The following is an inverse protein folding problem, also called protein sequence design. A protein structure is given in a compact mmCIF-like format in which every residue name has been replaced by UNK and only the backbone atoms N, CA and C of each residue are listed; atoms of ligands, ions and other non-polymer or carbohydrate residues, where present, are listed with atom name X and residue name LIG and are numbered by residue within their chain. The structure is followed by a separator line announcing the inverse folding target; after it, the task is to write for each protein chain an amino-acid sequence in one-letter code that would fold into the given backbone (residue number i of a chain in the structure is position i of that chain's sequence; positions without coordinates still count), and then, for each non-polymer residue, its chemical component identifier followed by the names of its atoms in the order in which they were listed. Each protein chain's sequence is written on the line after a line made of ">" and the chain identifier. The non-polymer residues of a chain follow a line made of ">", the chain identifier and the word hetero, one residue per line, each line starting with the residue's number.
data_IF_876768303653
#
_entry.id   IF_876768303653
#
_cell.length_a   1.000
_cell.length_b   1.000
_cell.length_c   1.000
_cell.angle_alpha   90.00
_cell.angle_beta   90.00
_cell.angle_gamma   90.00
#
_symmetry.space_group_name_H-M   'P 1'
#
loop_
_entity.id
_entity.type
_entity.pdbx_description
1 polymer ?
#
# COMPACT_ATOMS: atom_id res chain seq x y z
N UNK A 1 8.15 -15.69 66.93
CA UNK A 1 9.22 -15.81 65.65
C UNK A 1 9.18 -16.52 64.43
N UNK A 2 8.42 -16.02 63.52
CA UNK A 2 8.53 -16.98 62.27
C UNK A 2 9.26 -16.16 60.91
N UNK A 3 10.29 -17.11 60.74
CA UNK A 3 10.87 -16.39 59.43
C UNK A 3 10.38 -16.78 58.58
N UNK A 4 9.86 -16.15 57.82
CA UNK A 4 9.67 -16.29 56.23
C UNK A 4 10.54 -16.13 55.33
N UNK A 5 11.23 -17.74 54.81
CA UNK A 5 11.52 -17.05 53.27
C UNK A 5 11.54 -16.95 52.08
N UNK A 6 11.62 -15.97 51.77
CA UNK A 6 10.99 -15.54 50.11
C UNK A 6 12.18 -16.48 49.06
N UNK A 7 11.72 -17.70 48.78
CA UNK A 7 12.43 -17.89 47.59
C UNK A 7 11.95 -16.78 46.08
N UNK A 8 13.21 -16.37 45.58
CA UNK A 8 13.13 -15.46 44.46
C UNK A 8 12.97 -16.45 43.20
N UNK A 9 11.62 -16.28 42.77
CA UNK A 9 11.98 -16.60 41.30
C UNK A 9 11.91 -15.95 40.26
N UNK A 10 13.76 -16.01 39.76
CA UNK A 10 13.85 -15.27 38.44
C UNK A 10 12.88 -15.83 37.62
N UNK A 11 11.77 -14.66 36.86
CA UNK A 11 11.22 -14.97 35.55
C UNK A 11 11.60 -14.04 34.84
N UNK A 12 12.79 -15.48 33.94
CA UNK A 12 13.40 -15.72 32.70
C UNK A 12 12.56 -14.59 31.78
N UNK A 13 12.17 -12.94 31.53
CA UNK A 13 11.33 -12.34 30.25
C UNK A 13 12.51 -13.01 29.01
N UNK A 14 11.71 -13.96 28.09
CA UNK A 14 12.05 -14.15 27.15
C UNK A 14 11.25 -13.40 26.12
N UNK A 15 11.92 -12.69 25.42
CA UNK A 15 11.35 -11.95 24.39
C UNK A 15 9.83 -12.23 23.61
N UNK A 16 9.34 -11.36 23.46
CA UNK A 16 7.61 -11.96 22.95
C UNK A 16 8.24 -11.94 21.05
N UNK A 17 9.23 -12.06 20.37
CA UNK A 17 9.24 -11.81 19.16
C UNK A 17 9.20 -13.62 18.60
N UNK A 18 9.41 -14.33 19.65
CA UNK A 18 9.54 -16.07 18.51
C UNK A 18 8.07 -16.51 18.24
N UNK A 19 6.71 -16.21 18.67
CA UNK A 19 6.01 -16.79 18.68
C UNK A 19 5.12 -16.45 17.33
N UNK A 20 5.30 -14.98 16.68
CA UNK A 20 4.88 -14.82 15.51
C UNK A 20 5.07 -15.61 14.31
N UNK A 21 6.37 -16.03 14.07
CA UNK A 21 7.07 -17.36 12.79
C UNK A 21 6.29 -18.41 12.92
N UNK A 22 6.00 -18.92 14.06
CA UNK A 22 5.32 -20.47 14.27
C UNK A 22 3.97 -20.48 13.50
N UNK A 23 2.77 -19.28 13.24
CA UNK A 23 1.83 -18.67 12.78
C UNK A 23 1.79 -18.84 10.94
N UNK A 24 2.74 -18.45 10.36
CA UNK A 24 2.70 -18.14 8.88
C UNK A 24 2.45 -19.35 8.57
N UNK A 25 1.19 -18.62 7.27
CA UNK A 25 0.88 -17.16 7.16
C UNK A 25 -0.52 -16.72 7.64
N UNK A 26 -1.21 -17.48 9.04
CA UNK A 26 -2.06 -16.89 9.12
C UNK A 26 -2.13 -15.77 10.24
N UNK A 27 -0.84 -14.98 10.83
CA UNK A 27 0.10 -14.27 11.44
C UNK A 27 -0.64 -12.68 10.14
N UNK A 28 -0.68 -13.11 8.82
CA UNK A 28 -0.72 -11.93 8.32
C UNK A 28 -1.98 -11.49 7.97
N UNK A 29 -3.24 -12.34 8.82
CA UNK A 29 -4.71 -11.83 8.57
C UNK A 29 -4.98 -11.33 7.49
N UNK A 30 -5.17 -12.33 6.34
CA UNK A 30 -5.67 -12.33 5.21
C UNK A 30 -6.91 -13.24 4.99
N UNK A 31 -7.82 -12.87 3.87
CA UNK A 31 -8.94 -14.07 3.38
C UNK A 31 -7.97 -15.40 3.05
N UNK A 32 -8.50 -16.43 3.74
CA UNK A 32 -8.28 -17.44 2.94
C UNK A 32 -7.79 -18.10 1.92
N UNK A 33 -9.17 -17.36 1.23
CA UNK A 33 -8.92 -17.79 -0.46
C UNK A 33 -7.55 -16.64 -1.12
N UNK A 34 -7.21 -16.38 -0.28
CA UNK A 34 -5.38 -15.36 -0.68
C UNK A 34 -4.80 -16.28 -0.72
N UNK A 35 -4.57 -16.94 0.46
CA UNK A 35 -3.18 -18.06 0.80
C UNK A 35 -3.22 -18.88 -0.57
N UNK A 36 -3.86 -19.09 -1.38
CA UNK A 36 -2.75 -20.17 -2.00
C UNK A 36 -1.79 -19.46 -3.19
N UNK A 37 -2.48 -18.06 -3.33
CA UNK A 37 -2.04 -16.93 -4.16
C UNK A 37 -0.49 -16.33 -3.90
N UNK A 38 -0.34 -16.40 -2.69
CA UNK A 38 1.06 -16.07 -1.60
C UNK A 38 2.36 -16.30 -2.01
N UNK A 39 2.38 -17.44 -2.58
CA UNK A 39 3.74 -18.83 -2.33
C UNK A 39 4.31 -18.33 -3.68
N UNK A 40 3.94 -17.46 -4.67
CA UNK A 40 4.88 -17.34 -5.80
C UNK A 40 6.06 -15.99 -5.69
N UNK A 41 5.35 -15.02 -4.55
CA UNK A 41 6.56 -14.26 -4.48
C UNK A 41 7.38 -14.43 -3.39
N UNK A 42 8.88 -13.88 -4.02
CA UNK A 42 10.16 -14.15 -3.32
C UNK A 42 9.74 -13.81 -1.74
N UNK A 43 9.77 -12.98 -1.26
CA UNK A 43 9.18 -13.11 0.13
C UNK A 43 8.57 -13.66 1.14
N UNK A 44 7.42 -14.25 0.63
CA UNK A 44 6.28 -14.56 1.46
C UNK A 44 7.31 -16.44 1.00
N UNK A 45 7.78 -16.71 0.29
CA UNK A 45 8.54 -18.08 -0.06
C UNK A 45 9.62 -18.41 1.18
N UNK A 46 9.79 -17.59 0.82
CA UNK A 46 11.96 -17.44 1.72
C UNK A 46 11.41 -17.50 3.64
N UNK A 47 10.55 -16.55 4.02
CA UNK A 47 9.72 -16.87 5.20
C UNK A 47 8.95 -17.96 5.08
N UNK A 48 8.26 -18.92 4.10
CA UNK A 48 7.54 -20.16 4.54
C UNK A 48 8.58 -21.32 4.61
N UNK A 49 9.48 -21.27 3.93
CA UNK A 49 10.23 -21.75 4.18
C UNK A 49 11.42 -22.71 5.71
N UNK A 50 11.36 -21.09 5.97
CA UNK A 50 12.24 -21.35 7.80
C UNK A 50 10.68 -21.82 8.83
N UNK A 51 9.20 -21.76 8.14
CA UNK A 51 8.14 -22.52 8.91
C UNK A 51 7.65 -23.92 8.89
N UNK A 52 8.16 -24.91 9.31
CA UNK A 52 7.94 -26.32 8.85
C UNK A 52 6.73 -26.61 8.61
N UNK A 53 5.71 -25.80 9.22
CA UNK A 53 3.87 -26.23 9.16
C UNK A 53 3.68 -25.70 7.89
N UNK A 54 3.99 -24.37 7.32
CA UNK A 54 4.17 -23.57 6.25
C UNK A 54 4.19 -24.38 4.87
N UNK A 55 6.09 -24.72 4.86
CA UNK A 55 6.60 -25.31 3.69
C UNK A 55 5.88 -27.11 3.70
N UNK A 56 5.44 -27.80 4.66
CA UNK A 56 4.59 -28.99 4.15
C UNK A 56 2.80 -29.02 3.68
N UNK A 57 2.56 -27.53 3.91
CA UNK A 57 1.21 -27.44 3.44
C UNK A 57 1.25 -26.44 2.52
N UNK A 58 1.62 -25.80 2.08
CA UNK A 58 1.70 -24.76 0.78
C UNK A 58 2.93 -25.03 -0.22
N UNK A 59 3.84 -25.54 -0.30
CA UNK A 59 4.96 -25.40 -0.99
C UNK A 59 4.79 -26.38 -2.12
N UNK A 60 3.83 -27.82 -2.19
CA UNK A 60 3.47 -28.94 -2.85
C UNK A 60 2.48 -28.92 -4.00
N UNK A 61 2.95 -28.61 -4.64
CA UNK A 61 2.00 -29.03 -5.97
C UNK A 61 0.62 -28.27 -6.36
N UNK A 62 1.11 -27.62 -7.78
CA UNK A 62 -0.08 -26.57 -8.06
C UNK A 62 0.17 -24.98 -7.41
N UNK A 63 1.23 -24.22 -8.49
CA UNK A 63 1.50 -22.63 -8.41
C UNK A 63 0.71 -22.33 -8.65
N UNK A 64 -0.47 -21.61 -7.76
CA UNK A 64 -1.52 -20.28 -8.29
C UNK A 64 -0.66 -18.78 -8.34
N UNK A 65 -1.41 -18.13 -8.79
CA UNK A 65 -0.26 -16.67 -8.85
C UNK A 65 -1.64 -15.85 -9.03
N UNK A 66 -1.09 -14.25 -8.39
CA UNK A 66 -1.94 -12.81 -8.71
C UNK A 66 -2.22 -12.56 -9.99
N UNK A 67 -0.97 -13.06 -11.11
CA UNK A 67 -0.61 -12.31 -12.00
C UNK A 67 0.20 -11.83 -12.95
N UNK A 68 0.90 -11.11 -11.72
CA UNK A 68 2.42 -10.23 -12.39
C UNK A 68 3.68 -11.18 -12.14
N UNK A 69 3.51 -12.61 -11.35
CA UNK A 69 4.68 -13.10 -11.02
C UNK A 69 5.31 -13.47 -12.18
N UNK A 70 6.71 -13.70 -12.36
CA UNK A 70 7.20 -14.66 -13.53
C UNK A 70 6.95 -15.89 -14.01
N UNK A 71 6.55 -16.10 -14.84
CA UNK A 71 5.58 -17.86 -15.18
C UNK A 71 4.26 -17.71 -15.17
N UNK A 72 3.46 -16.81 -14.40
CA UNK A 72 2.19 -16.95 -13.96
C UNK A 72 1.25 -16.62 -14.85
N UNK A 73 0.92 -17.72 -15.59
CA UNK A 73 -0.15 -18.06 -16.75
C UNK A 73 -1.41 -17.33 -16.26
N UNK A 74 -2.45 -17.01 -17.27
CA UNK A 74 -3.77 -16.74 -16.66
C UNK A 74 -4.55 -17.66 -16.25
N UNK A 75 -4.68 -18.99 -16.29
CA UNK A 75 -5.67 -19.84 -16.27
C UNK A 75 -4.60 -20.48 -14.87
N UNK A 76 -3.42 -20.04 -14.46
CA UNK A 76 -3.25 -20.50 -13.00
C UNK A 76 -3.53 -19.01 -12.32
N UNK A 77 -3.77 -17.87 -12.46
CA UNK A 77 -4.01 -16.36 -11.87
C UNK A 77 -5.25 -16.40 -11.19
N UNK A 78 -5.42 -15.58 -10.32
CA UNK A 78 -6.44 -15.08 -9.41
C UNK A 78 -7.49 -14.68 -10.17
N UNK A 79 -7.40 -14.11 -11.03
CA UNK A 79 -8.42 -13.73 -12.02
C UNK A 79 -8.72 -14.09 -13.43
N UNK A 80 -8.57 -15.69 -13.39
CA UNK A 80 -9.09 -16.51 -14.41
C UNK A 80 -10.30 -16.88 -13.90
N UNK A 81 -10.85 -16.84 -12.76
CA UNK A 81 -12.32 -17.29 -12.24
C UNK A 81 -13.30 -16.41 -12.15
N UNK A 82 -12.73 -14.86 -12.49
CA UNK A 82 -13.44 -13.40 -11.92
C UNK A 82 -13.97 -13.07 -13.41
N UNK A 83 -12.58 -12.79 -14.24
CA UNK A 83 -12.69 -11.78 -15.67
C UNK A 83 -13.48 -12.62 -16.33
N UNK A 84 -14.71 -11.79 -16.94
CA UNK A 84 -15.65 -12.43 -18.06
C UNK A 84 -15.87 -10.79 -19.22
N UNK A 85 -15.74 -11.82 -20.30
CA UNK A 85 -15.79 -10.41 -21.52
C UNK A 85 -17.11 -11.14 -22.23
N UNK A 86 -18.76 -10.27 -21.99
CA UNK A 86 -19.70 -10.81 -22.79
C UNK A 86 -19.72 -9.96 -23.71
N UNK A 87 -20.89 -10.30 -24.60
CA UNK A 87 -21.65 -9.27 -25.84
C UNK A 87 -20.59 -9.46 -26.80
N UNK A 88 -19.21 -10.34 -26.89
CA UNK A 88 -17.77 -10.39 -27.63
C UNK A 88 -18.03 -11.51 -28.18
N UNK A 89 -17.42 -12.05 -29.67
CA UNK A 89 -17.11 -12.88 -31.11
C UNK A 89 -16.57 -13.83 -30.07
N UNK A 90 -16.69 -15.19 -30.20
CA UNK A 90 -15.54 -16.04 -29.47
C UNK A 90 -14.00 -15.74 -29.98
N UNK A 91 -14.04 -15.11 -31.64
CA UNK A 91 -12.76 -15.05 -31.92
C UNK A 91 -12.35 -13.72 -31.10
N UNK A 92 -12.71 -12.97 -30.72
CA UNK A 92 -11.87 -11.50 -30.06
C UNK A 92 -12.06 -11.80 -28.63
N UNK A 93 -12.77 -13.11 -27.91
CA UNK A 93 -13.12 -13.04 -26.52
C UNK A 93 -11.31 -13.07 -26.25
N UNK A 94 -10.65 -14.38 -26.41
CA UNK A 94 -9.51 -14.00 -25.78
C UNK A 94 -8.38 -13.07 -25.74
N UNK A 95 -8.45 -12.49 -26.98
CA UNK A 95 -7.85 -10.75 -27.11
C UNK A 95 -8.23 -10.13 -25.99
N UNK A 96 -9.45 -9.91 -26.01
CA UNK A 96 -9.95 -9.14 -24.91
C UNK A 96 -9.89 -9.62 -23.45
N UNK A 97 -9.81 -10.69 -22.96
CA UNK A 97 -9.52 -11.15 -22.05
C UNK A 97 -8.07 -10.52 -21.29
N UNK A 98 -7.20 -11.09 -22.43
CA UNK A 98 -5.89 -10.58 -21.95
C UNK A 98 -5.57 -9.00 -21.61
N UNK A 99 -5.92 -8.33 -22.87
CA UNK A 99 -5.86 -6.66 -22.58
C UNK A 99 -6.59 -6.41 -21.64
N UNK A 100 -7.55 -6.69 -20.95
CA UNK A 100 -8.48 -6.37 -19.53
C UNK A 100 -7.56 -7.17 -18.54
N UNK A 101 -6.99 -8.17 -18.61
CA UNK A 101 -6.22 -8.63 -17.70
C UNK A 101 -5.12 -8.16 -17.51
N UNK A 102 -4.44 -8.02 -18.49
CA UNK A 102 -3.19 -6.96 -18.28
C UNK A 102 -2.77 -5.58 -18.08
N UNK A 103 -4.30 -4.69 -18.60
CA UNK A 103 -4.45 -3.10 -18.56
C UNK A 103 -5.01 -3.28 -16.71
N UNK A 104 -6.48 -3.81 -16.82
CA UNK A 104 -7.13 -3.79 -15.45
C UNK A 104 -7.44 -4.41 -14.00
N UNK A 105 -6.08 -5.70 -14.20
CA UNK A 105 -6.21 -6.45 -13.35
C UNK A 105 -4.99 -6.60 -12.80
N UNK A 106 -4.74 -7.67 -12.06
CA UNK A 106 -3.05 -8.09 -11.11
C UNK A 106 -2.08 -8.09 -12.12
N UNK A 107 -2.34 -8.55 -13.48
CA UNK A 107 -0.95 -8.40 -14.30
C UNK A 107 -0.51 -7.15 -15.21
N UNK A 108 -1.03 -5.82 -14.63
CA UNK A 108 -0.64 -4.66 -14.94
C UNK A 108 0.35 -4.08 -13.58
N UNK A 109 0.41 -4.70 -12.37
CA UNK A 109 1.30 -4.73 -11.41
C UNK A 109 2.96 -5.35 -12.16
N UNK A 110 2.86 -6.20 -12.88
CA UNK A 110 3.76 -6.96 -13.63
C UNK A 110 4.76 -5.40 -14.20
N UNK A 111 4.48 -4.97 -14.59
CA UNK A 111 5.33 -3.60 -15.27
C UNK A 111 6.05 -2.53 -14.07
N UNK A 112 4.91 -2.83 -13.16
CA UNK A 112 5.34 -1.89 -11.90
C UNK A 112 6.81 -2.90 -11.55
N UNK A 113 6.44 -3.41 -11.12
CA UNK A 113 7.28 -5.01 -10.24
C UNK A 113 8.51 -5.06 -10.90
N UNK A 114 8.76 -4.96 -12.52
CA UNK A 114 9.84 -5.34 -13.59
C UNK A 114 10.76 -4.21 -13.70
N UNK A 115 9.88 -2.98 -13.03
CA UNK A 115 10.43 -1.78 -13.55
C UNK A 115 11.64 -1.48 -12.26
N UNK A 116 11.61 -2.04 -11.18
CA UNK A 116 12.18 -1.52 -9.79
C UNK A 116 13.68 -1.15 -10.01
N UNK A 117 14.40 -0.27 -9.70
CA UNK A 117 15.56 0.05 -9.91
C UNK A 117 16.17 0.41 -8.98
N UNK A 118 17.59 -0.41 -8.01
CA UNK A 118 18.18 0.90 -6.63
C UNK A 118 18.28 2.13 -7.71
N UNK A 119 18.28 3.58 -6.95
CA UNK A 119 18.97 4.83 -6.96
C UNK A 119 19.98 4.88 -5.66
N UNK A 120 19.43 4.25 -4.89
CA UNK A 120 20.94 4.43 -3.81
C UNK A 120 21.04 3.21 -2.94
N UNK A 121 22.01 2.77 -3.06
CA UNK A 121 22.58 1.55 -2.51
C UNK A 121 23.83 1.83 -1.60
N UNK A 122 23.58 0.86 -0.37
CA UNK A 122 24.80 0.58 0.43
C UNK A 122 25.35 -0.44 0.91
N UNK A 123 26.18 -1.40 0.89
CA UNK A 123 26.13 -2.75 1.53
C UNK A 123 25.71 -2.94 3.47
N UNK A 124 25.79 -1.30 3.67
CA UNK A 124 25.70 -1.56 5.14
C UNK A 124 23.95 -1.38 5.53
N UNK A 125 23.52 -2.03 6.39
CA UNK A 125 21.69 -2.47 6.97
C UNK A 125 21.91 -0.70 7.34
N UNK A 126 22.89 0.05 8.27
CA UNK A 126 22.84 1.28 8.72
C UNK A 126 22.95 2.40 8.17
N UNK A 127 23.26 2.12 6.65
CA UNK A 127 23.26 3.17 5.54
C UNK A 127 21.83 3.46 4.53
N UNK A 128 21.38 4.42 3.91
CA UNK A 128 20.65 4.20 2.81
C UNK A 128 20.38 3.41 1.79
N UNK A 129 18.72 3.21 1.59
CA UNK A 129 18.77 2.98 0.34
C UNK A 129 17.50 3.22 -0.10
N UNK A 130 16.99 3.41 -1.32
CA UNK A 130 16.17 3.87 -2.49
C UNK A 130 16.26 2.73 -3.77
N UNK A 131 15.18 2.40 -3.94
CA UNK A 131 14.64 2.28 -4.86
C UNK A 131 13.17 2.37 -5.29
N UNK A 132 13.13 2.56 -7.20
CA UNK A 132 11.84 2.64 -7.54
C UNK A 132 11.15 2.60 -8.98
N UNK A 133 10.33 2.07 -9.22
CA UNK A 133 9.50 1.67 -10.41
C UNK A 133 10.01 2.93 -10.89
N UNK A 134 9.68 2.66 -12.37
CA UNK A 134 9.48 3.78 -14.08
C UNK A 134 8.19 4.80 -13.10
N UNK A 135 9.58 6.07 -13.64
CA UNK A 135 8.01 7.93 -13.15
C UNK A 135 8.55 8.06 -12.15
N UNK A 136 8.62 7.41 -10.72
CA UNK A 136 9.06 7.23 -9.73
C UNK A 136 7.26 6.82 -8.56
N UNK A 137 6.65 6.06 -9.50
CA UNK A 137 5.09 5.65 -9.16
C UNK A 137 5.26 4.85 -7.89
N UNK A 138 6.11 4.16 -7.77
CA UNK A 138 6.40 3.24 -6.39
C UNK A 138 7.57 3.66 -5.66
N UNK A 139 8.06 3.48 -4.55
CA UNK A 139 9.04 3.59 -4.44
C UNK A 139 9.12 2.67 -2.37
N UNK A 140 10.62 2.05 -2.68
CA UNK A 140 10.98 1.80 -1.12
C UNK A 140 12.32 1.70 -0.72
N UNK A 141 12.32 2.57 0.64
CA UNK A 141 13.61 3.09 1.24
C UNK A 141 13.73 2.47 2.39
N UNK A 142 15.56 2.78 2.73
CA UNK A 142 15.65 2.86 4.36
C UNK A 142 16.52 3.77 4.73
N UNK A 143 16.81 4.28 5.98
CA UNK A 143 17.23 4.87 6.46
C UNK A 143 17.44 6.36 5.72
N UNK A 144 16.51 6.74 5.09
CA UNK A 144 15.93 8.47 4.88
C UNK A 144 15.27 9.02 5.68
N UNK A 145 15.55 10.86 4.99
CA UNK A 145 14.28 11.40 5.73
C UNK A 145 13.94 12.36 4.65
N UNK A 146 12.70 13.22 5.00
CA UNK A 146 12.30 14.45 4.75
C UNK A 146 12.33 15.97 5.38
N UNK A 147 12.65 17.07 5.26
CA UNK A 147 12.78 17.51 5.94
C UNK A 147 11.58 19.12 5.81
N UNK A 148 10.50 19.41 6.24
CA UNK A 148 9.28 19.77 5.82
C UNK A 148 9.43 21.28 6.06
N UNK A 149 10.66 22.05 5.81
CA UNK A 149 10.72 23.41 6.23
C UNK A 149 9.79 23.94 5.40
N UNK A 150 9.63 24.09 4.30
CA UNK A 150 8.21 24.95 3.40
C UNK A 150 7.04 24.18 4.06
N UNK A 151 6.81 23.24 4.02
CA UNK A 151 5.39 22.81 4.25
C UNK A 151 4.56 24.16 5.15
N UNK A 152 4.88 24.85 6.21
CA UNK A 152 4.65 26.43 6.36
C UNK A 152 3.00 25.97 6.52
N UNK A 153 2.58 24.98 7.82
CA UNK A 153 1.26 24.31 7.98
C UNK A 153 0.07 25.08 8.05
N UNK A 154 0.21 26.05 8.83
CA UNK A 154 -0.56 27.18 9.16
C UNK A 154 -1.09 28.09 8.20
N UNK A 155 -0.96 28.09 6.92
CA UNK A 155 -1.29 28.71 5.72
C UNK A 155 -1.62 27.68 4.54
N UNK A 156 -0.85 26.47 4.59
CA UNK A 156 -0.47 26.09 3.72
C UNK A 156 -2.10 25.30 3.01
N UNK A 157 -1.91 25.19 1.58
CA UNK A 157 -3.17 24.64 0.99
C UNK A 157 -2.74 23.08 0.36
N UNK A 158 -4.12 22.79 -0.13
CA UNK A 158 -4.04 21.10 -0.32
C UNK A 158 -3.53 21.04 -1.76
N UNK A 159 -2.60 19.57 -1.80
CA UNK A 159 -2.13 19.45 -2.90
C UNK A 159 -0.82 20.55 -3.31
N UNK A 160 0.21 20.95 -2.44
CA UNK A 160 1.29 21.55 -2.66
C UNK A 160 2.45 20.62 -3.28
N UNK A 161 3.15 20.89 -3.99
CA UNK A 161 4.10 20.16 -5.03
C UNK A 161 5.97 20.98 -4.84
N UNK A 162 5.45 21.96 -3.74
CA UNK A 162 6.70 22.05 -3.20
C UNK A 162 7.14 22.60 -2.20
N UNK A 163 6.79 21.52 -1.28
CA UNK A 163 6.85 21.32 0.11
C UNK A 163 8.67 20.69 0.28
N UNK A 164 9.43 19.75 -0.46
CA UNK A 164 10.72 19.08 -0.48
C UNK A 164 11.48 19.90 -1.45
N UNK A 165 12.62 20.67 -1.21
CA UNK A 165 13.53 21.09 -2.12
C UNK A 165 14.90 20.68 -1.70
N UNK A 166 16.23 20.85 -2.26
CA UNK A 166 17.36 20.75 -2.50
C UNK A 166 17.85 21.14 -0.73
N UNK A 167 18.43 19.99 -0.34
CA UNK A 167 18.64 19.62 1.08
C UNK A 167 17.73 18.79 2.21
N UNK A 168 16.31 18.63 1.20
CA UNK A 168 15.35 18.46 1.88
C UNK A 168 14.73 16.54 2.04
N UNK A 169 15.66 16.06 1.43
CA UNK A 169 15.17 15.05 1.50
C UNK A 169 16.57 13.99 1.29
N UNK A 170 16.89 13.02 1.25
CA UNK A 170 18.19 11.99 1.47
C UNK A 170 18.58 10.79 2.34
N UNK A 171 19.52 10.80 1.84
CA UNK A 171 20.34 9.79 2.79
C UNK A 171 21.89 9.65 2.73
N UNK A 172 22.46 8.47 3.82
CA UNK A 172 24.06 8.35 3.36
C UNK A 172 24.05 7.03 2.10
N UNK A 173 24.13 7.45 1.14
CA UNK A 173 24.47 6.39 -0.17
C UNK A 173 25.84 5.60 -0.32
N UNK A 174 26.04 4.58 -0.64
CA UNK A 174 27.75 4.35 -0.93
C UNK A 174 27.57 4.47 -2.24
N UNK A 175 26.43 4.43 -2.98
CA UNK A 175 26.32 4.75 -4.49
C UNK A 175 25.11 5.25 -4.86
N UNK A 176 25.32 6.69 -5.54
CA UNK A 176 24.10 7.20 -6.01
C UNK A 176 24.02 7.94 -7.23
N UNK A 177 23.20 7.55 -8.61
CA UNK A 177 22.71 7.66 -9.14
C UNK A 177 21.71 8.53 -9.48
N UNK A 178 22.18 10.22 -9.28
CA UNK A 178 21.52 11.13 -9.74
C UNK A 178 20.60 11.36 -11.31
N UNK A 179 21.53 11.11 -12.01
CA UNK A 179 21.21 10.99 -13.45
C UNK A 179 19.98 9.79 -13.96
N UNK A 180 20.00 8.78 -13.26
CA UNK A 180 18.92 7.70 -13.11
C UNK A 180 17.47 8.46 -12.59
N UNK A 181 17.62 9.04 -11.52
CA UNK A 181 16.19 9.79 -10.44
C UNK A 181 16.09 11.05 -11.16
N UNK A 182 16.78 11.63 -11.95
CA UNK A 182 16.53 13.03 -12.89
C UNK A 182 15.17 12.55 -13.86
N UNK A 183 16.45 11.35 -14.51
CA UNK A 183 15.17 10.53 -16.09
C UNK A 183 13.97 10.45 -15.21
N UNK A 184 14.29 9.61 -14.44
CA UNK A 184 12.80 8.77 -13.77
C UNK A 184 11.87 10.13 -13.07
N UNK A 185 12.07 10.77 -12.57
CA UNK A 185 11.02 12.43 -11.94
C UNK A 185 10.33 12.75 -13.38
N UNK A 186 10.17 12.33 -14.57
CA UNK A 186 9.82 12.96 -15.59
C UNK A 186 8.17 13.19 -15.51
N UNK A 187 7.33 12.23 -14.89
CA UNK A 187 5.86 12.73 -14.33
C UNK A 187 5.86 13.45 -12.89
N UNK A 188 5.82 14.55 -13.27
CA UNK A 188 5.69 15.60 -11.72
C UNK A 188 3.99 16.13 -11.42
N UNK A 189 3.23 15.42 -10.90
CA UNK A 189 1.60 15.62 -10.65
C UNK A 189 1.52 15.22 -9.42
N UNK A 190 0.77 15.56 -8.34
CA UNK A 190 0.34 15.41 -6.96
C UNK A 190 0.26 13.84 -6.94
N UNK A 191 -0.89 13.87 -7.36
CA UNK A 191 -1.67 12.04 -7.16
C UNK A 191 -0.72 11.40 -8.56
N UNK A 192 0.24 11.75 -9.05
CA UNK A 192 0.40 10.91 -10.26
C UNK A 192 2.17 9.61 -10.43
N UNK A 193 3.14 10.28 -9.00
CA UNK A 193 4.52 9.97 -8.63
C UNK A 193 4.62 10.60 -7.66
N UNK A 194 5.95 10.62 -6.98
CA UNK A 194 6.72 10.70 -5.88
C UNK A 194 7.99 11.72 -6.49
N UNK A 195 7.96 12.28 -7.67
CA UNK A 195 8.55 12.95 -8.68
C UNK A 195 9.29 14.47 -8.16
N UNK A 196 8.05 15.11 -7.38
CA UNK A 196 8.10 16.64 -6.91
C UNK A 196 9.30 16.34 -5.60
N UNK A 197 8.77 15.18 -4.57
CA UNK A 197 9.37 14.97 -3.14
C UNK A 197 10.89 14.04 -3.82
N UNK A 198 10.95 13.33 -4.62
CA UNK A 198 12.30 12.70 -4.84
C UNK A 198 13.13 13.27 -5.75
N UNK A 199 13.02 14.40 -6.84
CA UNK A 199 13.99 14.89 -7.20
C UNK A 199 14.91 15.84 -7.27
N UNK A 200 14.61 16.00 -5.86
CA UNK A 200 15.43 16.62 -4.71
C UNK A 200 16.42 15.75 -3.53
N UNK A 201 16.76 14.07 -3.97
CA UNK A 201 17.31 13.55 -3.49
C UNK A 201 18.38 13.98 -3.30
N UNK A 202 19.24 13.34 -2.19
CA UNK A 202 20.99 13.70 -2.35
C UNK A 202 21.60 12.77 -1.43
N UNK A 203 22.65 12.46 -1.52
CA UNK A 203 23.28 11.90 -0.66
C UNK A 203 24.37 12.28 0.34
N UNK A 204 24.23 12.14 1.70
CA UNK A 204 24.73 12.82 2.70
C UNK A 204 26.34 12.02 3.68
N UNK A 205 27.42 11.97 3.51
CA UNK A 205 28.05 11.59 3.52
C UNK A 205 28.32 11.14 5.64
N UNK A 206 27.62 12.19 6.31
CA UNK A 206 27.68 12.14 7.73
C UNK A 206 26.40 11.96 8.23
N UNK A 207 25.10 11.62 7.51
CA UNK A 207 23.57 11.55 7.96
C UNK A 207 23.51 9.99 8.59
N UNK A 208 23.34 9.97 9.50
CA UNK A 208 22.52 8.41 10.48
C UNK A 208 20.73 9.09 10.63
N UNK A 209 20.64 8.34 11.06
CA UNK A 209 18.99 8.06 11.84
C UNK A 209 19.31 7.94 13.30
N UNK A 210 19.50 9.15 13.71
CA UNK A 210 19.34 9.45 14.92
C UNK A 210 18.98 10.97 15.50
N UNK A 211 18.90 10.82 16.64
CA UNK A 211 18.37 12.08 17.92
C UNK A 211 18.88 13.51 17.57
N UNK A 212 20.18 12.99 16.62
CA UNK A 212 21.37 14.45 16.48
C UNK A 212 21.07 14.99 15.10
N UNK A 213 20.55 14.18 14.19
CA UNK A 213 19.89 14.33 12.78
C UNK A 213 18.48 14.25 12.51
N UNK A 214 18.16 14.37 13.52
CA UNK A 214 16.06 13.66 13.41
C UNK A 214 15.36 14.22 14.16
N UNK A 215 14.36 15.30 14.25
CA UNK A 215 13.58 15.68 15.13
C UNK A 215 12.72 14.47 15.12
N UNK A 216 12.46 13.84 14.34
CA UNK A 216 11.15 12.90 14.91
C UNK A 216 11.81 11.23 13.62
N UNK A 217 12.10 10.63 14.07
CA UNK A 217 12.36 8.99 14.03
C UNK A 217 11.12 7.91 13.98
N UNK A 218 10.90 7.55 12.66
CA UNK A 218 9.89 6.28 12.62
C UNK A 218 11.10 5.07 12.42
N UNK A 219 11.06 4.71 13.46
CA UNK A 219 11.33 2.76 13.86
C UNK A 219 10.61 1.93 12.93
N UNK A 220 8.99 2.06 13.08
CA UNK A 220 8.59 0.93 12.21
C UNK A 220 8.67 1.23 10.26
N UNK A 221 8.22 0.26 9.95
CA UNK A 221 7.84 0.01 8.53
C UNK A 221 6.79 1.69 8.45
N UNK A 222 6.82 2.40 7.43
CA UNK A 222 6.21 3.57 7.46
C UNK A 222 5.64 3.98 6.07
N UNK A 223 4.19 3.90 6.00
CA UNK A 223 3.73 4.32 4.62
C UNK A 223 3.52 5.55 4.63
N UNK A 224 4.46 5.99 3.38
CA UNK A 224 3.84 7.65 3.20
C UNK A 224 2.78 8.01 2.01
N UNK A 225 1.60 8.30 2.07
CA UNK A 225 0.94 8.01 1.18
C UNK A 225 0.28 9.61 1.03
N UNK A 226 0.14 10.23 -0.38
CA UNK A 226 -0.75 11.11 -0.81
C UNK A 226 -1.93 10.78 -1.20
N UNK A 227 -3.00 11.86 -0.60
CA UNK A 227 -4.39 11.31 -0.66
C UNK A 227 -5.10 11.91 -1.63
N UNK A 228 -6.80 11.19 -2.54
CA UNK A 228 -7.09 11.59 -3.14
C UNK A 228 -8.23 12.45 -2.17
N UNK A 229 -9.47 13.00 -2.52
CA UNK A 229 -10.63 13.40 -1.30
C UNK A 229 -10.90 12.64 -0.94
N UNK A 230 -11.40 12.50 0.58
CA UNK A 230 -12.38 11.88 0.93
C UNK A 230 -13.37 12.45 1.43
N UNK A 231 -14.13 13.00 0.68
CA UNK A 231 -15.62 13.26 0.82
C UNK A 231 -16.37 12.81 -0.03
N UNK A 232 -15.99 11.76 -1.08
CA UNK A 232 -16.55 10.82 -2.16
C UNK A 232 -16.00 9.35 -1.69
N UNK A 233 -16.72 8.57 -2.10
CA UNK A 233 -16.36 6.92 -2.07
C UNK A 233 -15.41 6.81 -3.33
N UNK A 234 -16.12 7.63 -4.13
CA UNK A 234 -15.30 7.39 -5.65
C UNK A 234 -13.70 8.30 -5.73
N UNK A 235 -13.09 8.79 -5.07
CA UNK A 235 -11.99 9.51 -4.92
C UNK A 235 -11.15 8.75 -3.99
N UNK A 236 -11.96 8.06 -2.61
CA UNK A 236 -11.26 7.79 -1.92
C UNK A 236 -11.23 6.48 -2.08
N UNK A 237 -11.88 5.70 -2.62
CA UNK A 237 -11.83 4.33 -2.72
C UNK A 237 -9.95 3.96 -4.03
N UNK A 238 -10.03 4.60 -4.61
CA UNK A 238 -8.35 5.23 -5.31
C UNK A 238 -7.48 5.05 -4.65
N UNK A 239 -7.70 5.24 -3.26
CA UNK A 239 -6.41 5.79 -2.34
C UNK A 239 -6.14 4.54 -1.66
N UNK A 240 -7.28 3.53 -1.33
CA UNK A 240 -7.27 2.06 -0.80
C UNK A 240 -6.79 1.01 -1.58
N UNK A 241 -7.47 1.15 -2.97
CA UNK A 241 -7.31 -0.10 -3.98
C UNK A 241 -5.80 -0.08 -4.62
N UNK A 242 -5.13 0.93 -4.29
CA UNK A 242 -3.29 1.50 -4.74
C UNK A 242 -2.72 1.13 -3.32
N UNK A 243 -3.14 1.76 -2.31
CA UNK A 243 -2.51 1.11 -1.07
C UNK A 243 -2.45 -0.27 -1.27
N UNK A 244 -3.89 -1.07 -1.37
CA UNK A 244 -3.67 -2.63 -1.42
C UNK A 244 -2.79 -3.46 -2.88
N UNK A 245 -2.82 -2.75 -4.27
CA UNK A 245 -1.93 -2.79 -4.86
C UNK A 245 -0.55 -2.99 -4.63
N UNK A 246 0.09 -1.54 -3.48
CA UNK A 246 1.41 -1.50 -3.28
C UNK A 246 1.85 -2.52 -2.33
N UNK A 247 0.83 -3.18 -1.20
CA UNK A 247 1.40 -4.29 -0.69
C UNK A 247 1.96 -5.33 -1.55
N UNK A 248 0.77 -5.47 -2.68
CA UNK A 248 1.63 -6.61 -3.40
C UNK A 248 2.94 -6.43 -4.34
N UNK A 249 3.10 -5.40 -4.73
CA UNK A 249 4.46 -4.60 -5.04
C UNK A 249 5.57 -4.68 -3.88
N UNK A 250 5.58 -4.25 -2.57
CA UNK A 250 5.99 -4.00 -1.70
C UNK A 250 6.50 -5.44 -1.06
N UNK A 251 5.42 -6.74 -1.27
CA UNK A 251 5.48 -7.87 -0.82
C UNK A 251 5.44 -8.05 1.01
N UNK A 252 4.36 -7.34 1.06
CA UNK A 252 4.63 -7.39 2.90
C UNK A 252 2.89 -7.10 2.92
N UNK A 253 2.33 -7.62 3.95
CA UNK A 253 0.96 -7.27 4.15
C UNK A 253 0.56 -7.44 5.97
N UNK A 254 1.50 -7.13 6.16
CA UNK A 254 1.51 -6.58 8.05
C UNK A 254 1.30 -5.20 8.13
N UNK A 255 0.41 -5.74 9.22
CA UNK A 255 -0.72 -4.60 9.69
C UNK A 255 0.55 -3.90 10.95
N UNK A 256 1.58 -3.91 11.22
CA UNK A 256 1.98 -3.39 12.40
C UNK A 256 3.41 -2.58 11.78
N UNK A 257 2.35 -1.26 10.94
CA UNK A 257 3.04 -0.17 10.58
C UNK A 257 2.90 1.15 10.74
N UNK A 258 3.02 2.43 10.64
CA UNK A 258 2.86 3.70 10.66
C UNK A 258 2.55 3.79 9.52
N UNK A 259 1.02 4.83 9.34
CA UNK A 259 0.88 5.68 8.11
C UNK A 259 1.02 7.03 8.50
N UNK A 260 1.50 7.95 7.73
CA UNK A 260 1.75 8.99 6.89
C UNK A 260 1.02 9.44 6.06
N UNK A 261 -0.02 10.48 6.63
CA UNK A 261 -0.87 11.31 5.14
C UNK A 261 -0.15 12.20 4.87
N UNK A 262 0.46 12.33 3.30
CA UNK A 262 0.69 13.07 2.98
C UNK A 262 -0.57 14.35 2.24
N UNK A 263 -1.17 14.96 3.28
CA UNK A 263 -2.09 16.45 3.14
C UNK A 263 -1.16 17.34 3.24
N UNK A 264 -1.10 17.96 2.50
CA UNK A 264 -0.65 20.00 2.96
C UNK A 264 -1.61 20.68 3.50
N UNK A 265 -3.00 20.57 3.36
CA UNK A 265 -3.52 21.23 3.79
C UNK A 265 -3.83 21.47 5.46
N UNK A 266 -3.96 23.41 5.81
CA UNK A 266 -3.89 23.33 7.22
C UNK A 266 -4.22 22.60 8.15
N UNK A 267 -5.85 22.41 7.70
CA UNK A 267 -6.87 21.61 8.66
C UNK A 267 -6.54 20.02 8.87
N UNK A 268 -5.54 19.54 8.25
CA UNK A 268 -5.10 17.79 8.20
C UNK A 268 -5.78 17.11 7.44
N UNK A 269 -5.99 16.19 7.35
CA UNK A 269 -6.34 15.14 6.21
C UNK A 269 -7.93 14.74 6.90
N UNK A 270 -8.44 15.13 6.93
CA UNK A 270 -10.16 14.63 7.96
C UNK A 270 -11.20 13.73 6.58
N UNK A 271 -11.27 12.44 7.20
CA UNK A 271 -11.39 10.99 6.99
C UNK A 271 -12.62 10.72 7.91
N UNK A 272 -13.80 11.32 8.23
CA UNK A 272 -14.90 10.81 8.92
C UNK A 272 -15.83 9.60 8.39
N UNK A 273 -15.89 10.05 7.00
CA UNK A 273 -16.89 8.62 6.49
C UNK A 273 -16.19 7.30 5.93
N UNK A 274 -14.88 7.07 6.04
CA UNK A 274 -14.22 5.96 5.47
C UNK A 274 -13.00 5.35 6.09
N UNK A 275 -12.93 6.53 7.87
CA UNK A 275 -11.38 6.40 7.90
C UNK A 275 -11.34 4.79 8.52
N UNK A 276 -12.55 4.37 8.74
CA UNK A 276 -12.82 2.73 9.35
C UNK A 276 -12.14 1.87 8.71
N UNK A 277 -11.79 2.24 7.54
CA UNK A 277 -10.90 1.04 6.26
C UNK A 277 -9.42 1.64 6.23
N UNK A 278 -9.09 2.38 7.12
CA UNK A 278 -7.52 2.45 7.47
C UNK A 278 -7.05 1.38 8.48
N UNK A 279 -8.18 0.32 9.44
CA UNK A 279 -7.88 -0.47 10.24
C UNK A 279 -7.59 -1.88 9.05
N UNK A 280 -7.84 -2.04 8.29
CA UNK A 280 -7.67 -2.93 7.08
C UNK A 280 -6.07 -2.84 6.66
N UNK A 281 -5.51 -1.70 6.68
CA UNK A 281 -4.26 -1.62 6.26
C UNK A 281 -2.95 -1.50 7.22
N UNK A 282 -3.78 -0.92 8.72
CA UNK A 282 -2.41 -0.75 10.01
C UNK A 282 -3.40 -1.39 11.18
N UNK A 283 -2.69 -1.56 12.36
CA UNK A 283 -3.57 -1.29 13.45
C UNK A 283 -3.07 0.03 14.38
N UNK A 284 -2.22 0.52 13.52
CA UNK A 284 -2.05 2.30 14.64
C UNK A 284 -2.81 3.20 13.97
N UNK A 285 -2.70 4.57 14.34
CA UNK A 285 -3.62 5.91 13.79
C UNK A 285 -2.82 6.16 12.89
N UNK A 286 -3.50 6.79 11.94
CA UNK A 286 -2.47 7.67 10.73
C UNK A 286 -2.20 8.83 11.33
N UNK A 287 -0.57 9.54 11.00
CA UNK A 287 -0.14 10.73 11.40
C UNK A 287 -0.79 11.88 9.75
N UNK A 288 -0.78 12.76 10.81
CA UNK A 288 -0.79 13.94 9.70
C UNK A 288 0.07 14.83 9.76
N UNK A 289 0.46 15.30 8.23
CA UNK A 289 1.80 15.81 7.60
C UNK A 289 1.93 16.87 8.31
N UNK A 290 1.34 17.76 8.87
CA UNK A 290 1.34 19.04 9.35
C UNK A 290 1.59 19.10 10.72
N UNK A 291 1.83 17.91 11.17
CA UNK A 291 2.72 17.89 12.59
C UNK A 291 3.81 17.69 12.65
N UNK A 292 4.29 17.54 11.08
CA UNK A 292 6.09 17.89 11.01
C UNK A 292 6.49 19.13 10.36
N UNK A 293 5.54 20.09 10.62
CA UNK A 293 6.21 21.22 9.73
C UNK A 293 7.22 21.58 10.32
N UNK A 294 8.31 22.11 9.83
CA UNK A 294 9.57 22.17 9.97
C UNK A 294 10.29 21.47 10.34
N UNK A 295 9.84 20.28 10.77
CA UNK A 295 10.59 19.00 11.26
C UNK A 295 11.68 18.38 9.77
N UNK A 296 12.78 17.58 10.74
CA UNK A 296 13.38 16.92 10.01
C UNK A 296 12.91 15.00 10.70
N UNK A 297 12.14 14.60 9.53
CA UNK A 297 11.39 13.54 9.57
C UNK A 297 12.32 12.04 8.95
N UNK A 298 12.85 11.27 10.05
CA UNK A 298 13.51 10.24 9.70
C UNK A 298 13.31 8.97 9.69
N UNK A 299 13.28 7.98 8.71
CA UNK A 299 12.80 6.88 8.60
C UNK A 299 13.62 5.72 8.43
N UNK A 300 13.17 4.78 8.88
CA UNK A 300 14.21 3.65 9.39
C UNK A 300 13.63 2.57 8.05
N UNK A 301 12.16 2.44 7.87
CA UNK A 301 12.19 1.92 6.69
C UNK A 301 10.63 2.92 6.11
N UNK A 302 10.72 2.94 4.51
CA UNK A 302 9.31 4.05 4.38
C UNK A 302 9.25 3.08 3.01
N UNK A 303 7.99 2.76 2.40
CA UNK A 303 6.93 2.53 1.01
C UNK A 303 6.59 3.66 0.79
N UNK A 304 6.21 4.24 -0.38
CA UNK A 304 5.84 5.35 -1.24
C UNK A 304 5.30 4.52 -2.27
N UNK A 305 3.80 4.25 -2.01
CA UNK A 305 2.75 3.24 -2.74
C UNK A 305 2.63 3.96 -3.93
N UNK A 306 1.82 3.17 -4.96
CA UNK A 306 1.23 3.53 -6.15
C UNK A 306 -0.14 4.70 -5.26
N UNK A 307 -0.04 5.86 -6.16
CA UNK A 307 -1.00 7.04 -5.91
C UNK A 307 -2.14 6.71 -7.03
N UNK A 308 -3.20 7.28 -6.60
CA UNK A 308 -4.48 7.37 -7.27
C UNK A 308 -5.10 7.85 -8.74
N UNK A 309 -4.38 8.59 -9.26
CA UNK A 309 -4.48 9.25 -10.10
C UNK A 309 -3.12 9.67 -11.49
N UNK A 310 -2.51 8.11 -11.19
CA UNK A 310 -1.37 7.58 -12.46
C UNK A 310 -1.90 7.49 -13.69
N UNK A 311 -0.58 8.00 -14.87
CA UNK A 311 -1.35 8.28 -16.03
C UNK A 311 -1.50 6.64 -16.28
N UNK A 312 -2.46 6.14 -17.08
CA UNK A 312 -2.65 4.96 -17.13
C UNK A 312 -2.37 3.59 -15.89
N UNK A 313 -2.73 4.36 -14.95
CA UNK A 313 -3.00 3.80 -13.42
C UNK A 313 -4.16 2.73 -13.23
N UNK A 314 -4.34 2.45 -12.09
CA UNK A 314 -5.53 1.46 -11.32
C UNK A 314 -6.61 2.26 -10.94
N UNK A 315 -7.88 2.04 -11.36
CA UNK A 315 -8.69 2.78 -10.78
C UNK A 315 -9.30 3.83 -11.74
N UNK A 316 -8.68 5.08 -11.07
CA UNK A 316 -9.09 6.27 -11.81
C UNK A 316 -8.50 6.55 -13.60
N UNK A 317 -7.63 6.39 -13.97
CA UNK A 317 -6.86 6.50 -15.29
C UNK A 317 -6.75 5.43 -15.52
N UNK A 318 -7.41 4.01 -15.46
CA UNK A 318 -7.91 2.43 -15.67
C UNK A 318 -7.94 2.61 -16.98
N UNK A 319 -7.59 1.77 -18.08
CA UNK A 319 -7.82 1.41 -19.36
C UNK A 319 -8.61 0.59 -19.71
N UNK A 320 -10.14 0.89 -19.44
CA UNK A 320 -11.17 -0.25 -19.60
C UNK A 320 -11.11 -0.88 -20.65
N UNK A 321 -11.49 -2.50 -20.99
CA UNK A 321 -11.46 -2.99 -22.55
C UNK A 321 -13.01 -3.37 -22.40
N UNK A 322 -13.59 -2.87 -23.44
CA UNK A 322 -15.21 -3.05 -22.95
C UNK A 322 -15.70 -4.06 -23.22
N UNK A 323 -17.11 -4.16 -23.07
CA UNK A 323 -17.60 -5.42 -22.75
C UNK A 323 -16.73 -6.69 -21.66
N UNK A 324 -15.56 -6.26 -21.08
CA UNK A 324 -15.11 -7.31 -20.01
C UNK A 324 -15.26 -6.56 -18.39
N UNK A 325 -15.95 -7.61 -17.68
CA UNK A 325 -15.51 -7.23 -16.12
C UNK A 325 -14.86 -8.23 -15.25
N UNK A 326 -15.02 -8.24 -13.72
CA UNK A 326 -14.78 -8.85 -12.91
C UNK A 326 -13.16 -8.72 -12.30
N UNK A 327 -12.64 -8.11 -12.11
CA UNK A 327 -11.50 -7.69 -12.36
C UNK A 327 -10.81 -8.68 -10.91
N UNK A 328 -10.32 -9.78 -10.98
CA UNK A 328 -9.73 -10.24 -9.87
C UNK A 328 -9.09 -9.16 -8.66
N UNK A 329 -8.43 -8.25 -8.96
CA UNK A 329 -7.87 -7.22 -8.00
C UNK A 329 -8.65 -6.35 -7.33
N UNK A 330 -10.16 -6.21 -7.77
CA UNK A 330 -10.95 -5.89 -7.12
C UNK A 330 -11.47 -6.68 -6.33
N UNK A 331 -11.78 -7.98 -6.89
CA UNK A 331 -12.65 -9.08 -5.97
C UNK A 331 -11.73 -9.62 -4.44
N UNK A 332 -10.46 -9.61 -4.54
CA UNK A 332 -9.54 -9.57 -4.04
C UNK A 332 -9.68 -8.64 -2.86
N UNK A 333 -9.30 -7.52 -3.28
CA UNK A 333 -9.31 -6.51 -2.97
C UNK A 333 -10.67 -5.98 -1.76
N UNK A 334 -11.75 -6.38 -2.16
CA UNK A 334 -12.89 -6.14 -1.97
C UNK A 334 -13.12 -8.07 -0.22
N UNK A 335 -12.73 -8.55 -0.73
CA UNK A 335 -12.78 -9.63 0.30
C UNK A 335 -11.79 -9.53 1.38
N UNK A 336 -10.31 -8.58 0.97
CA UNK A 336 -9.01 -8.71 1.58
C UNK A 336 -9.88 -7.48 2.89
N UNK A 337 -10.69 -6.50 2.76
CA UNK A 337 -11.16 -5.57 3.47
C UNK A 337 -12.60 -6.21 4.10
N UNK A 338 -13.11 -6.93 3.48
CA UNK A 338 -14.26 -7.75 4.64
C UNK A 338 -13.68 -8.34 5.77
N UNK A 339 -12.59 -9.14 5.35
CA UNK A 339 -11.86 -9.97 6.16
C UNK A 339 -11.29 -9.38 7.42
N UNK A 340 -10.59 -8.53 6.96
CA UNK A 340 -9.63 -7.39 8.19
C UNK A 340 -10.40 -6.79 9.01
N UNK A 341 -11.95 -6.07 8.18
CA UNK A 341 -12.58 -5.13 8.80
C UNK A 341 -13.59 -6.12 9.55
N UNK A 342 -13.12 -7.54 9.81
CA UNK A 342 -14.32 -8.39 10.32
C UNK A 342 -15.76 -8.21 10.03
N UNK A 343 -16.37 -7.61 8.52
CA UNK A 343 -17.48 -7.41 8.40
C UNK A 343 -18.39 -8.97 7.55
N UNK A 344 -19.24 -9.33 8.27
CA UNK A 344 -20.07 -9.85 7.37
C UNK A 344 -20.90 -9.78 7.11
N UNK A 345 -20.71 -10.68 5.67
CA UNK A 345 -21.78 -9.88 4.57
C UNK A 345 -22.97 -11.46 4.60
N UNK A 346 -24.13 -10.72 5.19
CA UNK A 346 -24.92 -11.66 5.21
C UNK A 346 -25.55 -12.74 3.57
N UNK A 347 -25.53 -13.89 2.99
CA UNK A 347 -25.85 -14.02 2.05
C UNK A 347 -27.55 -13.73 1.78
N UNK A 348 -27.55 -13.44 0.08
CA UNK A 348 -29.28 -13.06 0.01
C UNK A 348 -30.21 -13.99 1.18
N UNK A 349 -31.23 -13.50 1.89
CA UNK A 349 -31.80 -14.36 2.61
C UNK A 349 -32.59 -14.90 1.96
N UNK A 350 -33.26 -16.17 1.23
CA UNK A 350 -34.56 -16.96 0.50
C UNK A 350 -35.99 -15.65 0.81
N UNK A 351 -36.48 -15.47 -0.31
CA UNK A 351 -37.30 -14.88 -0.71
C UNK A 351 -36.73 -13.26 0.48
N UNK A 352 -36.33 -13.03 0.28
CA UNK A 352 -36.07 -11.70 0.70
C UNK A 352 -35.33 -10.62 0.08
N UNK A 353 -35.93 -9.41 -0.30
CA UNK A 353 -35.11 -8.31 -1.23
C UNK A 353 -34.26 -7.45 -0.64
N UNK A 354 -32.98 -7.22 -0.80
CA UNK A 354 -32.25 -6.53 -0.15
C UNK A 354 -32.85 -4.68 -0.90
N UNK A 355 -33.03 -3.90 -0.66
CA UNK A 355 -32.72 -2.70 -0.95
C UNK A 355 -31.57 -1.69 -0.45
N UNK A 356 -31.18 -0.98 -1.34
CA UNK A 356 -29.84 -0.23 -0.94
C UNK A 356 -29.95 1.14 -1.80
N UNK A 357 -30.78 2.06 -0.31
CA UNK A 357 -30.91 3.13 -1.29
C UNK A 357 -29.95 4.16 -0.72
N UNK A 358 -29.58 4.63 -1.80
CA UNK A 358 -28.25 5.24 -2.04
C UNK A 358 -28.69 7.39 -1.81
N UNK A 359 -28.66 7.87 -0.65
CA UNK A 359 -28.91 8.95 -1.09
C UNK A 359 -27.68 9.98 -1.25
N UNK A 360 -28.15 10.99 -1.81
CA UNK A 360 -27.22 12.05 -2.03
C UNK A 360 -27.29 13.38 -1.26
N UNK A 361 -26.35 13.88 -0.33
CA UNK A 361 -26.21 15.06 0.15
C UNK A 361 -25.86 15.69 -0.60
N UNK A 362 -26.19 16.44 -1.67
CA UNK A 362 -25.98 17.13 -2.63
C UNK A 362 -26.55 18.31 -2.89
N UNK A 363 -26.51 19.51 -3.37
CA UNK A 363 -27.09 20.65 -3.61
C UNK A 363 -28.63 20.42 -4.70
N UNK A 364 -28.21 19.52 -5.57
CA UNK A 364 -28.34 19.25 -6.86
C UNK A 364 -28.80 17.69 -6.48
N UNK A 365 -30.16 16.53 -7.55
CA UNK A 365 -30.41 15.69 -7.68
C UNK A 365 -30.68 15.54 -6.32
N UNK A 366 -31.51 15.74 -5.02
CA UNK A 366 -31.71 14.97 -4.03
C UNK A 366 -33.08 14.58 -4.04
N UNK A 367 -33.41 13.50 -3.92
CA UNK A 367 -34.76 12.36 -3.19
C UNK A 367 -35.34 12.94 -2.60
N UNK A 368 -36.04 14.25 -2.95
CA UNK A 368 -37.36 14.97 -1.85
C UNK A 368 -38.04 14.03 -1.47
N UNK A 369 -38.40 12.87 -1.36
CA UNK A 369 -39.30 11.88 -0.61
C UNK A 369 -38.77 10.71 0.00
N UNK A 370 -37.21 11.01 0.01
CA UNK A 370 -36.37 10.20 1.13
C UNK A 370 -37.07 9.62 1.98
N UNK A 371 -37.63 10.45 2.53
CA UNK A 371 -38.46 10.15 4.19
C UNK A 371 -39.24 9.15 4.20
N UNK A 372 -40.05 9.23 3.34
CA UNK A 372 -41.17 8.32 2.53
C UNK A 372 -40.49 6.70 2.28
N UNK A 373 -39.39 6.20 2.52
CA UNK A 373 -38.99 5.22 2.04
C UNK A 373 -38.44 4.34 3.31
N UNK A 374 -38.27 5.42 4.91
CA UNK A 374 -37.49 4.74 6.01
C UNK A 374 -38.29 4.93 7.13
#
# INVERSE_FOLDING_TARGET
>A
MLGILFLLSLVSITDGSLNSAAHFPANLNIPKSHIPYLFMSKPFIDKCETVKACKTKYMNGIQRCWGYEKGCVFKNSFSSATIRCDNVSEKERPGKIKTFWAEGDFAKLKSVVSSIVPLCTSRNQDESFLECSEHLRFCRARNIFFHFKHLNAKTSKRYRNDVIHDGNVGGRCEKFDQDLLSRMADEQSYLQSWGHELKYFQSYKNFKVDHKHCDVIFDRPTIIMKLDASVSMYHHFCDFINLYASQHVNGSFDMDLDIVWWDTFAGGFVDPLFGSTWRAFTNRLPYELIHFDGKKVCFRNAVLPLLARQRMGLYYNMPLEEGCSGSGLFDAFSKHLLHRLGIKQDTPQRNKVRITFLSRSTQFRRIVNENEVF
#
